data_IF_121719615556
#
_entry.id   IF_121719615556
#
_cell.length_a   1.000
_cell.length_b   1.000
_cell.length_c   1.000
_cell.angle_alpha   90.00
_cell.angle_beta   90.00
_cell.angle_gamma   90.00
#
_symmetry.space_group_name_H-M   'P 1'
#
loop_
_entity.id
_entity.type
_entity.pdbx_description
1 polymer ?
#
# COMPACT_ATOMS: atom_id res chain seq x y z
N UNK A 1 33.94 -23.35 42.71
CA UNK A 1 32.05 -22.85 41.88
C UNK A 1 32.22 -21.22 41.70
N UNK A 2 32.66 -20.94 40.40
CA UNK A 2 32.38 -19.27 39.45
C UNK A 2 30.93 -19.20 39.90
N UNK A 3 31.30 -17.52 39.72
CA UNK A 3 29.98 -16.95 40.39
C UNK A 3 28.79 -16.81 38.94
N UNK A 4 27.70 -17.51 38.74
CA UNK A 4 27.03 -17.14 37.94
C UNK A 4 26.57 -15.94 37.88
N UNK A 5 27.44 -14.95 37.00
CA UNK A 5 26.61 -13.68 36.47
C UNK A 5 25.67 -14.07 35.69
N UNK A 6 24.22 -13.45 36.29
CA UNK A 6 23.11 -13.22 35.82
C UNK A 6 22.99 -11.86 35.07
N UNK A 7 23.67 -11.72 34.13
CA UNK A 7 23.48 -10.73 33.16
C UNK A 7 22.60 -10.13 33.00
N UNK A 8 21.58 -9.19 33.21
CA UNK A 8 20.04 -9.28 32.80
C UNK A 8 20.44 -8.33 31.95
N UNK A 9 20.00 -9.30 30.43
CA UNK A 9 19.84 -8.62 29.23
C UNK A 9 18.52 -7.33 29.06
N UNK A 10 19.09 -6.24 28.90
CA UNK A 10 18.52 -5.50 28.73
C UNK A 10 18.06 -5.75 26.87
N UNK A 11 16.70 -6.49 26.91
CA UNK A 11 16.04 -6.46 26.07
C UNK A 11 16.36 -5.28 25.29
N UNK A 12 16.85 -5.04 24.25
CA UNK A 12 17.02 -3.31 23.64
C UNK A 12 15.56 -3.59 22.96
N UNK A 13 14.19 -3.07 23.43
CA UNK A 13 13.34 -3.14 22.60
C UNK A 13 13.82 -3.00 20.86
N UNK A 14 12.91 -3.93 20.18
CA UNK A 14 13.15 -3.58 18.49
C UNK A 14 12.75 -2.63 17.86
N UNK A 15 13.26 -1.95 16.96
CA UNK A 15 12.38 -0.69 16.45
C UNK A 15 10.85 -1.10 16.12
N UNK A 16 10.76 -2.55 15.31
CA UNK A 16 9.35 -2.65 15.34
C UNK A 16 8.69 -2.60 16.96
N UNK A 17 8.77 -2.78 17.85
CA UNK A 17 7.77 -3.00 18.79
C UNK A 17 7.33 -1.50 19.63
N UNK A 18 8.53 -0.98 19.25
CA UNK A 18 8.23 0.64 19.51
C UNK A 18 7.25 1.19 18.79
N UNK A 19 7.65 0.98 17.12
CA UNK A 19 6.64 1.17 16.56
C UNK A 19 4.87 0.61 16.68
N UNK A 20 4.47 -0.69 16.97
CA UNK A 20 3.33 -0.85 17.49
C UNK A 20 3.36 -0.36 18.78
N UNK A 21 4.02 -0.04 19.65
CA UNK A 21 3.70 0.92 20.79
C UNK A 21 3.14 2.15 20.65
N UNK A 22 3.63 2.39 19.66
CA UNK A 22 3.35 4.03 19.03
C UNK A 22 1.77 3.86 18.58
N UNK A 23 1.17 2.47 17.93
CA UNK A 23 0.50 2.68 17.33
C UNK A 23 -0.83 1.99 17.95
N UNK A 24 -0.51 1.51 19.51
CA UNK A 24 -1.48 1.17 20.06
C UNK A 24 -1.97 2.29 20.62
N UNK A 25 -1.31 3.79 20.81
CA UNK A 25 -2.24 4.25 21.79
C UNK A 25 -2.89 5.23 20.52
N UNK A 26 -3.11 4.81 19.02
CA UNK A 26 -3.17 5.78 18.15
C UNK A 26 -4.98 5.77 18.10
N UNK A 27 -5.54 6.81 18.30
CA UNK A 27 -7.03 6.51 18.02
C UNK A 27 -7.94 6.93 16.98
N UNK A 28 -8.37 6.07 16.23
CA UNK A 28 -9.29 6.78 14.67
C UNK A 28 -10.51 6.69 15.09
N UNK A 29 -11.72 7.71 14.49
CA UNK A 29 -12.79 7.08 14.31
C UNK A 29 -13.18 6.67 13.02
N UNK A 30 -14.05 5.68 13.25
CA UNK A 30 -14.54 4.86 12.53
C UNK A 30 -15.20 5.13 10.74
N UNK A 31 -15.45 6.45 10.91
CA UNK A 31 -16.31 6.92 9.83
C UNK A 31 -15.13 8.23 9.53
N UNK A 32 -13.95 7.98 9.46
CA UNK A 32 -12.76 8.43 8.75
C UNK A 32 -12.80 8.75 7.63
N UNK A 33 -13.15 7.91 6.75
CA UNK A 33 -13.41 7.68 5.42
C UNK A 33 -14.58 9.15 4.81
N UNK A 34 -15.63 8.88 5.28
CA UNK A 34 -16.28 9.89 5.43
C UNK A 34 -15.85 11.19 5.51
N UNK A 35 -14.84 11.53 6.52
CA UNK A 35 -14.66 12.87 7.01
C UNK A 35 -13.64 13.28 5.88
N UNK A 36 -13.11 12.61 5.41
CA UNK A 36 -11.91 12.78 3.82
C UNK A 36 -12.73 13.08 3.30
N UNK A 37 -13.88 12.66 2.73
CA UNK A 37 -14.49 12.77 1.60
C UNK A 37 -15.07 13.90 1.00
N UNK A 38 -16.23 13.74 2.49
CA UNK A 38 -16.56 15.36 2.62
C UNK A 38 -15.48 16.66 2.93
N UNK A 39 -14.31 16.16 3.05
CA UNK A 39 -13.56 17.36 3.28
C UNK A 39 -13.67 18.00 4.80
N UNK A 40 -13.82 17.12 5.87
CA UNK A 40 -13.69 18.10 7.15
C UNK A 40 -13.00 18.32 7.94
N UNK A 41 -12.47 19.55 7.38
CA UNK A 41 -11.21 19.73 7.85
C UNK A 41 -11.14 20.46 9.39
N UNK A 42 -12.39 21.08 10.31
CA UNK A 42 -12.09 20.45 11.64
C UNK A 42 -12.10 19.73 12.64
N UNK A 43 -13.08 18.62 11.69
CA UNK A 43 -13.12 17.07 12.75
C UNK A 43 -11.21 16.72 12.22
N UNK A 44 -10.75 16.40 11.34
CA UNK A 44 -9.48 16.11 10.70
C UNK A 44 -8.76 16.56 11.76
N UNK A 45 -8.62 17.77 11.85
CA UNK A 45 -7.73 18.65 12.35
C UNK A 45 -7.42 18.16 14.04
N UNK A 46 -8.73 17.38 14.41
CA UNK A 46 -8.80 17.29 16.00
C UNK A 46 -8.36 15.53 16.36
N UNK A 47 -8.73 14.92 15.03
CA UNK A 47 -8.30 13.66 15.24
C UNK A 47 -6.44 13.70 14.80
N UNK A 48 -5.74 14.39 14.48
CA UNK A 48 -4.83 14.50 13.91
C UNK A 48 -4.02 15.41 15.29
N UNK A 49 -4.82 16.22 15.80
CA UNK A 49 -4.01 16.67 17.07
C UNK A 49 -4.15 16.20 18.32
N UNK A 50 -5.18 14.97 18.35
CA UNK A 50 -5.26 13.75 19.24
C UNK A 50 -4.13 12.76 18.77
N UNK A 51 -3.65 12.63 18.16
CA UNK A 51 -2.36 11.73 17.87
C UNK A 51 -1.23 11.86 17.28
N UNK A 52 -1.09 13.50 17.62
CA UNK A 52 0.20 14.19 17.14
C UNK A 52 1.59 13.27 17.56
N UNK A 53 1.55 12.79 18.86
CA UNK A 53 2.64 12.17 19.75
C UNK A 53 3.04 10.72 19.26
N UNK A 54 1.90 10.28 19.14
CA UNK A 54 2.36 8.32 18.17
C UNK A 54 2.54 8.88 17.63
N UNK A 55 1.61 9.53 16.20
CA UNK A 55 2.61 9.61 15.21
C UNK A 55 4.06 10.87 15.12
N UNK A 56 4.56 11.01 15.83
CA UNK A 56 5.94 11.72 15.86
C UNK A 56 7.10 10.67 16.30
N UNK A 57 5.98 9.72 17.06
CA UNK A 57 7.07 8.77 18.09
C UNK A 57 7.19 7.52 17.16
N UNK A 58 5.98 7.24 15.94
CA UNK A 58 5.98 6.32 15.14
C UNK A 58 6.85 6.84 13.70
N UNK A 59 6.68 8.08 13.41
CA UNK A 59 8.16 8.47 12.34
C UNK A 59 9.50 8.21 13.11
N UNK A 60 10.00 8.22 14.08
CA UNK A 60 11.47 7.96 14.64
C UNK A 60 11.90 6.25 14.69
N UNK A 61 10.80 5.66 14.25
CA UNK A 61 11.06 4.25 14.12
C UNK A 61 10.45 3.80 12.88
N UNK A 62 10.12 3.99 12.03
CA UNK A 62 10.19 4.03 10.43
C UNK A 62 11.34 4.11 9.99
N UNK A 63 11.67 2.96 9.01
CA UNK A 63 12.95 2.80 8.43
C UNK A 63 13.38 1.48 7.67
N UNK A 64 14.35 1.27 6.98
CA UNK A 64 14.80 -0.19 6.32
C UNK A 64 15.39 -0.74 7.57
N UNK A 65 15.47 -1.10 9.20
CA UNK A 65 15.70 -2.05 10.07
C UNK A 65 14.63 -2.02 10.59
N UNK A 66 13.37 -1.46 10.33
CA UNK A 66 11.96 -1.73 10.94
C UNK A 66 11.60 -2.78 10.50
N UNK A 67 11.30 -3.94 11.17
CA UNK A 67 11.52 -5.20 10.91
C UNK A 67 10.36 -6.47 12.64
N UNK A 68 9.46 -7.19 11.68
CA UNK A 68 9.07 -8.26 12.73
C UNK A 68 10.61 -9.10 12.77
N UNK A 69 10.26 -9.58 14.10
CA UNK A 69 11.34 -10.59 14.47
C UNK A 69 10.38 -11.89 14.83
N UNK A 70 10.89 -12.61 13.50
CA UNK A 70 9.68 -13.77 13.29
C UNK A 70 9.89 -15.15 14.41
N UNK A 71 9.00 -15.33 14.83
CA UNK A 71 9.14 -16.52 15.97
C UNK A 71 8.51 -17.69 15.41
N UNK A 72 9.23 -18.93 15.43
CA UNK A 72 9.03 -20.17 15.19
C UNK A 72 8.28 -20.80 16.70
N UNK A 73 6.88 -19.94 16.61
CA UNK A 73 6.17 -20.51 17.77
C UNK A 73 4.26 -20.84 17.28
N UNK A 74 3.79 -21.74 17.56
CA UNK A 74 2.41 -22.20 16.54
C UNK A 74 1.84 -20.90 17.41
N UNK A 75 1.65 -19.99 18.27
CA UNK A 75 0.64 -19.11 18.75
C UNK A 75 1.34 -17.71 18.04
N UNK A 76 2.28 -17.80 17.55
CA UNK A 76 3.00 -16.53 16.99
C UNK A 76 2.19 -15.84 15.96
N UNK A 77 1.19 -16.42 15.79
CA UNK A 77 0.44 -15.45 14.43
C UNK A 77 -0.64 -15.02 15.35
N UNK A 78 -1.56 -15.67 16.56
CA UNK A 78 -3.04 -15.36 17.44
C UNK A 78 -1.82 -13.81 17.85
N UNK A 79 -0.62 -14.30 18.44
CA UNK A 79 0.36 -13.06 19.48
C UNK A 79 0.41 -12.03 18.54
N UNK A 80 0.50 -11.86 17.01
CA UNK A 80 0.93 -10.83 16.35
C UNK A 80 -0.50 -10.07 15.49
N UNK A 81 -1.40 -10.78 15.15
CA UNK A 81 -2.56 -10.14 15.40
C UNK A 81 -3.43 -9.23 15.66
N UNK A 82 -3.51 -8.54 17.29
CA UNK A 82 -3.03 -7.30 17.66
C UNK A 82 -2.15 -6.30 17.12
N UNK A 83 -1.01 -6.79 16.52
CA UNK A 83 0.06 -5.51 16.40
C UNK A 83 -0.50 -5.14 14.56
N UNK A 84 -0.61 -6.01 14.32
CA UNK A 84 -1.33 -5.78 12.58
C UNK A 84 -3.02 -4.97 13.00
N UNK A 85 -3.54 -5.12 14.09
CA UNK A 85 -4.44 -4.32 13.80
C UNK A 85 -3.98 -2.78 14.26
N UNK A 86 -3.10 -2.67 15.31
CA UNK A 86 -2.78 -1.39 16.03
C UNK A 86 -1.81 -0.69 14.50
N UNK A 87 -1.16 -1.72 13.74
CA UNK A 87 -0.26 -0.73 12.96
C UNK A 87 -1.33 -0.33 11.28
N UNK A 88 -2.26 -0.88 11.24
CA UNK A 88 -3.90 -0.80 10.59
C UNK A 88 -4.30 0.76 11.31
N UNK A 89 -4.51 0.81 12.63
CA UNK A 89 -5.20 2.00 12.76
C UNK A 89 -4.13 3.09 12.98
N UNK A 90 -2.78 2.96 12.65
CA UNK A 90 -1.74 4.11 13.19
C UNK A 90 -1.65 4.24 11.56
N UNK A 91 -1.83 3.52 10.43
CA UNK A 91 -2.16 3.82 8.46
C UNK A 91 -3.26 4.82 8.65
N UNK A 92 -4.33 4.70 9.24
CA UNK A 92 -5.99 5.20 9.43
C UNK A 92 -5.34 6.89 9.65
N UNK A 93 -4.52 7.28 10.72
CA UNK A 93 -4.18 7.83 11.39
C UNK A 93 -3.05 8.80 10.44
N UNK A 94 -2.44 7.96 9.50
CA UNK A 94 -1.01 8.99 9.37
C UNK A 94 -2.17 9.31 7.69
N UNK A 95 -3.03 8.62 7.43
CA UNK A 95 -4.00 9.38 6.50
C UNK A 95 -4.50 10.24 6.54
N UNK A 96 -5.52 10.52 7.75
CA UNK A 96 -6.36 11.48 7.95
C UNK A 96 -5.40 12.89 8.30
N UNK A 97 -3.99 12.56 8.55
CA UNK A 97 -2.76 13.79 8.84
C UNK A 97 -2.77 14.13 7.10
N UNK A 98 -2.11 13.15 6.04
CA UNK A 98 -1.91 13.70 5.30
C UNK A 98 -2.93 14.06 4.07
N UNK A 99 -4.46 13.73 4.13
CA UNK A 99 -5.52 14.39 3.65
C UNK A 99 -5.52 15.63 4.29
N UNK A 100 -5.63 15.96 5.67
CA UNK A 100 -5.29 17.09 6.50
C UNK A 100 -4.57 18.29 5.59
N UNK A 101 -3.23 18.00 5.79
CA UNK A 101 -2.00 18.46 5.28
C UNK A 101 -2.64 19.03 3.66
N UNK A 102 -3.27 17.86 3.27
CA UNK A 102 -3.73 18.26 1.24
C UNK A 102 -4.87 19.76 1.53
N UNK A 103 -5.73 19.23 2.11
CA UNK A 103 -6.82 20.61 2.57
C UNK A 103 -6.04 21.83 3.10
N UNK A 104 -5.46 21.80 3.84
CA UNK A 104 -4.70 22.79 4.43
C UNK A 104 -3.08 23.71 3.55
N UNK A 105 -3.60 23.28 1.86
CA UNK A 105 -2.09 23.53 0.90
C UNK A 105 -0.93 23.40 1.60
N UNK A 106 -0.53 22.21 2.67
CA UNK A 106 0.59 21.97 2.86
C UNK A 106 1.28 20.80 1.88
N UNK A 107 1.48 20.98 0.83
CA UNK A 107 1.53 19.63 -0.17
C UNK A 107 2.91 18.79 0.27
N UNK A 108 3.91 19.64 0.55
CA UNK A 108 5.28 19.31 1.04
C UNK A 108 5.33 18.45 1.93
N UNK A 109 4.11 18.47 2.82
CA UNK A 109 3.68 17.75 4.33
C UNK A 109 2.97 16.61 3.65
N UNK A 110 1.91 16.52 3.09
CA UNK A 110 1.18 15.87 2.45
C UNK A 110 1.79 14.58 1.54
N UNK A 111 2.78 15.12 0.69
CA UNK A 111 4.11 14.04 0.32
C UNK A 111 4.48 13.20 0.82
N UNK A 112 5.34 13.68 2.48
CA UNK A 112 6.11 13.32 3.56
C UNK A 112 5.22 12.26 4.01
N UNK A 113 3.69 12.38 4.33
CA UNK A 113 2.96 11.62 5.08
C UNK A 113 2.72 10.55 3.97
N UNK A 114 2.76 10.88 3.31
CA UNK A 114 2.72 9.57 1.94
C UNK A 114 3.61 8.94 1.92
N UNK A 115 5.06 8.98 2.06
CA UNK A 115 5.94 8.63 2.32
C UNK A 115 6.37 7.64 3.55
N UNK A 116 5.93 8.44 4.49
CA UNK A 116 5.79 7.70 6.17
C UNK A 116 4.78 6.66 5.73
N UNK A 117 3.76 6.51 4.82
CA UNK A 117 2.67 5.42 4.60
C UNK A 117 3.52 4.56 4.03
N UNK A 118 4.34 4.66 3.20
CA UNK A 118 4.86 3.62 2.19
C UNK A 118 6.37 2.75 3.17
N UNK A 119 6.80 3.59 3.50
CA UNK A 119 7.57 3.18 5.40
C UNK A 119 7.49 2.13 6.17
N UNK A 120 6.08 2.75 6.56
CA UNK A 120 5.16 1.99 7.65
C UNK A 120 4.70 0.85 6.70
N UNK A 121 4.09 0.46 5.76
CA UNK A 121 3.56 -0.71 4.79
C UNK A 121 5.00 -1.75 4.72
N UNK A 122 6.34 -1.19 4.43
CA UNK A 122 7.30 -1.96 4.46
C UNK A 122 7.78 -2.40 5.54
N UNK A 123 7.99 -1.55 6.68
CA UNK A 123 7.62 -1.94 8.38
C UNK A 123 6.45 -2.76 8.75
N UNK A 124 5.34 -2.42 8.39
CA UNK A 124 5.04 -3.97 8.37
C UNK A 124 4.71 -5.16 7.73
N UNK A 125 5.35 -5.24 6.81
CA UNK A 125 5.28 -6.96 5.86
C UNK A 125 6.77 -7.41 6.51
N UNK A 126 8.16 -6.36 6.50
CA UNK A 126 9.32 -7.07 6.54
C UNK A 126 9.64 -7.91 8.00
N UNK A 127 10.57 -8.95 7.48
CA UNK A 127 10.25 -10.14 8.24
C UNK A 127 9.30 -10.83 8.61
N UNK A 128 8.09 -10.68 8.13
CA UNK A 128 6.85 -11.35 8.99
C UNK A 128 6.60 -12.51 7.85
N UNK A 129 5.29 -12.78 8.23
CA UNK A 129 4.74 -13.81 7.04
C UNK A 129 3.85 -13.55 6.32
N UNK A 130 3.50 -14.32 5.28
CA UNK A 130 2.60 -13.40 4.53
C UNK A 130 1.44 -12.42 4.79
N UNK A 131 0.93 -12.66 5.60
CA UNK A 131 -0.34 -12.20 6.40
C UNK A 131 0.02 -10.35 6.78
N UNK A 132 1.69 -10.24 7.21
CA UNK A 132 1.91 -9.42 7.28
C UNK A 132 2.26 -8.32 6.01
N UNK A 133 2.82 -9.35 5.25
CA UNK A 133 3.19 -8.60 3.98
C UNK A 133 1.45 -7.64 3.46
N UNK A 134 0.67 -8.91 3.30
CA UNK A 134 -0.77 -8.35 2.98
C UNK A 134 -1.03 -7.40 3.66
N UNK A 135 -1.20 -7.14 5.06
CA UNK A 135 -1.72 -5.71 5.65
C UNK A 135 -0.81 -4.49 5.23
N UNK A 136 0.46 -4.67 4.92
CA UNK A 136 1.61 -4.26 4.16
C UNK A 136 0.72 -3.64 2.88
N UNK A 137 0.66 -4.41 1.54
CA UNK A 137 -0.10 -3.81 0.71
C UNK A 137 -1.43 -2.84 0.74
N UNK A 138 -2.15 -3.03 1.82
CA UNK A 138 -3.18 -2.03 1.82
C UNK A 138 -2.78 -0.70 2.34
N UNK A 139 -1.60 -0.77 3.52
CA UNK A 139 -1.00 0.12 3.53
C UNK A 139 -0.25 0.99 2.62
N UNK A 140 0.17 0.30 1.91
CA UNK A 140 0.79 1.08 0.80
C UNK A 140 -0.02 1.49 -0.60
N UNK A 141 -1.18 0.95 -0.50
CA UNK A 141 -2.18 1.76 -1.17
C UNK A 141 -2.51 2.46 -0.88
N UNK A 142 -2.80 3.29 0.63
CA UNK A 142 -3.55 4.53 0.96
C UNK A 142 -2.01 5.33 1.00
N UNK A 143 -0.78 4.80 1.14
CA UNK A 143 0.37 5.69 0.57
C UNK A 143 0.47 6.44 -0.61
N UNK A 144 0.08 5.24 -1.42
CA UNK A 144 0.09 5.77 -3.09
C UNK A 144 -1.08 6.67 -3.09
N UNK A 145 -2.07 6.22 -3.05
CA UNK A 145 -3.71 7.27 -2.94
C UNK A 145 -3.41 8.50 -2.49
N UNK A 146 -2.82 9.16 -1.44
CA UNK A 146 -1.81 10.14 -0.78
C UNK A 146 -1.27 11.43 -1.70
N UNK A 147 -0.57 10.33 -1.98
CA UNK A 147 0.24 11.04 -3.17
C UNK A 147 0.16 11.20 -4.02
N UNK A 148 -0.63 10.17 -5.24
CA UNK A 148 -1.53 10.85 -6.36
C UNK A 148 -2.57 11.45 -6.09
N UNK A 149 -2.71 11.95 -4.94
CA UNK A 149 -4.13 12.85 -4.96
C UNK A 149 -3.45 14.24 -4.97
N UNK A 150 -2.43 14.46 -4.62
CA UNK A 150 -2.00 15.93 -4.76
C UNK A 150 -0.62 16.16 -6.06
N UNK A 151 -0.47 14.85 -6.43
CA UNK A 151 0.79 15.13 -7.54
C UNK A 151 0.59 16.21 -8.32
N UNK A 152 -0.14 16.56 -8.78
CA UNK A 152 -0.51 18.17 -9.34
C UNK A 152 0.02 19.36 -8.86
N UNK A 153 0.15 19.37 -7.55
CA UNK A 153 0.69 20.49 -6.47
C UNK A 153 1.75 20.67 -6.07
N UNK A 154 2.63 19.40 -6.43
CA UNK A 154 4.35 19.57 -5.82
C UNK A 154 4.83 20.01 -7.03
N UNK A 155 5.79 20.96 -5.83
CA UNK A 155 6.97 21.98 -6.71
C UNK A 155 7.77 21.04 -6.80
N UNK A 156 9.18 21.18 -7.74
CA UNK A 156 10.02 20.82 -8.13
C UNK A 156 11.39 20.10 -6.73
N UNK A 157 11.10 20.97 -5.85
CA UNK A 157 12.04 19.93 -4.44
C UNK A 157 11.09 18.88 -4.33
N UNK A 158 9.48 19.07 -4.15
CA UNK A 158 9.12 17.80 -3.06
C UNK A 158 9.62 16.40 -4.51
N UNK A 159 8.72 16.72 -6.07
CA UNK A 159 9.48 15.87 -6.59
C UNK A 159 10.40 15.08 -6.88
N UNK A 160 11.58 15.98 -6.82
CA UNK A 160 12.90 15.81 -6.31
C UNK A 160 13.26 14.74 -5.25
N UNK A 161 12.87 14.87 -4.26
CA UNK A 161 12.24 14.08 -3.02
C UNK A 161 11.68 12.95 -2.81
N UNK A 162 10.52 12.75 -3.96
CA UNK A 162 9.52 11.07 -3.89
C UNK A 162 10.72 11.01 -5.31
N UNK A 163 11.06 11.11 -6.35
CA UNK A 163 12.06 10.37 -7.23
C UNK A 163 13.35 9.26 -6.35
N UNK A 164 13.59 10.24 -5.23
CA UNK A 164 14.60 9.59 -4.41
C UNK A 164 14.45 8.58 -3.23
N UNK A 165 12.89 9.06 -2.97
CA UNK A 165 12.47 7.83 -1.75
C UNK A 165 11.94 7.22 -2.22
N UNK A 166 11.13 7.00 -3.01
CA UNK A 166 9.81 5.57 -3.95
C UNK A 166 10.66 4.65 -4.46
N UNK A 167 12.12 4.58 -5.09
CA UNK A 167 12.41 3.71 -5.52
C UNK A 167 13.23 3.18 -4.19
N UNK A 168 13.56 4.02 -3.28
CA UNK A 168 14.51 3.24 -2.23
C UNK A 168 13.61 2.37 -1.33
N UNK A 169 12.19 3.04 -0.78
CA UNK A 169 11.59 1.93 -0.32
C UNK A 169 10.99 1.20 -0.77
N UNK A 170 10.95 0.65 -2.69
CA UNK A 170 10.63 -0.09 -2.91
C UNK A 170 11.93 -1.57 -3.31
N UNK A 171 13.11 -0.82 -3.05
CA UNK A 171 14.43 -1.56 -2.81
C UNK A 171 14.59 -2.25 -1.78
N UNK A 172 13.85 -1.74 -0.58
CA UNK A 172 13.98 -2.22 0.77
C UNK A 172 13.26 -3.22 0.71
N UNK A 173 11.79 -3.69 0.23
CA UNK A 173 11.13 -4.49 0.28
C UNK A 173 11.57 -5.65 0.37
N UNK A 174 10.98 -7.22 1.54
CA UNK A 174 11.69 -8.54 0.79
C UNK A 174 11.30 -9.54 -0.24
N UNK A 175 12.40 -9.89 -0.75
CA UNK A 175 11.96 -10.56 -2.31
C UNK A 175 10.67 -11.45 -1.91
N UNK A 176 9.70 -11.31 -2.92
CA UNK A 176 8.71 -12.24 -2.52
C UNK A 176 8.80 -13.67 -2.26
N UNK A 177 9.57 -14.64 -3.25
CA UNK A 177 10.07 -15.96 -2.95
C UNK A 177 10.42 -16.36 -1.52
N UNK A 178 11.26 -15.13 -1.15
CA UNK A 178 11.96 -15.49 0.02
C UNK A 178 10.57 -14.99 0.92
N UNK A 179 9.75 -14.29 0.81
CA UNK A 179 8.29 -14.47 1.92
C UNK A 179 7.42 -15.61 1.74
N UNK A 180 7.12 -16.15 0.66
CA UNK A 180 6.71 -17.50 0.16
C UNK A 180 7.23 -18.45 1.04
N UNK A 181 8.41 -18.53 0.95
CA UNK A 181 9.37 -19.79 1.27
C UNK A 181 9.74 -19.18 2.85
N UNK A 182 9.88 -18.18 3.74
CA UNK A 182 9.40 -18.34 5.36
C UNK A 182 8.14 -18.46 5.93
N UNK A 183 6.84 -18.59 4.48
CA UNK A 183 6.04 -18.89 5.60
C UNK A 183 5.65 -20.16 5.36
N UNK A 184 5.98 -20.83 4.31
CA UNK A 184 6.08 -22.10 4.14
C UNK A 184 6.76 -22.80 5.08
N UNK A 185 8.32 -22.42 5.23
CA UNK A 185 8.71 -23.06 6.67
C UNK A 185 8.70 -22.93 8.06
N UNK A 186 7.90 -21.63 8.24
CA UNK A 186 6.98 -21.37 9.49
C UNK A 186 6.35 -22.59 9.76
N UNK A 187 5.47 -22.56 9.06
CA UNK A 187 4.15 -23.96 9.24
C UNK A 187 4.90 -25.41 8.98
N UNK A 188 5.77 -25.52 8.52
CA UNK A 188 6.41 -26.97 8.60
C UNK A 188 6.85 -27.13 9.81
N UNK A 189 7.55 -26.03 10.36
CA UNK A 189 8.49 -25.82 11.65
C UNK A 189 7.14 -25.92 13.21
N UNK A 190 6.35 -25.11 13.35
CA UNK A 190 5.52 -25.15 13.84
C UNK A 190 3.79 -26.79 14.30
N UNK A 191 4.12 -27.00 12.57
CA UNK A 191 3.73 -28.12 12.57
C UNK A 191 1.55 -27.36 12.47
N UNK A 192 1.55 -26.32 11.51
CA UNK A 192 0.64 -25.46 11.66
C UNK A 192 -0.26 -26.30 11.32
N UNK A 193 -1.41 -26.25 11.60
CA UNK A 193 -2.69 -27.74 11.19
C UNK A 193 -3.35 -26.93 10.13
N UNK A 194 -3.37 -28.09 9.34
CA UNK A 194 -4.14 -27.93 8.33
C UNK A 194 -5.74 -27.98 8.55
N UNK A 195 -6.03 -27.61 9.49
CA UNK A 195 -7.51 -27.36 9.74
C UNK A 195 -8.79 -26.52 8.80
N UNK A 196 -9.39 -27.04 8.05
CA UNK A 196 -10.25 -26.46 7.53
C UNK A 196 -11.03 -25.52 8.10
N UNK A 197 -11.29 -24.21 8.00
CA UNK A 197 -11.57 -23.41 8.57
C UNK A 197 -12.97 -23.47 9.18
N UNK A 198 -13.55 -23.37 10.44
CA UNK A 198 -14.35 -23.46 10.65
C UNK A 198 -15.64 -22.48 10.13
N UNK A 199 -16.37 -23.02 9.49
CA UNK A 199 -17.44 -21.60 9.35
C UNK A 199 -18.04 -21.08 9.92
N UNK A 200 -18.31 -21.63 10.87
CA UNK A 200 -18.96 -20.55 12.28
C UNK A 200 -18.19 -19.44 12.77
N UNK A 201 -16.75 -19.24 12.25
CA UNK A 201 -15.85 -18.34 12.79
C UNK A 201 -15.92 -17.35 12.02
N UNK A 202 -16.76 -17.33 10.54
CA UNK A 202 -16.78 -16.72 9.41
C UNK A 202 -18.71 -16.01 8.97
N UNK A 203 -19.29 -16.51 9.95
CA UNK A 203 -21.06 -16.75 9.83
C UNK A 203 -21.05 -15.17 10.49
N UNK A 204 -22.09 -14.20 9.36
CA UNK A 204 -22.64 -13.12 9.58
C UNK A 204 -23.46 -12.85 10.90
N UNK A 205 -23.10 -12.37 12.21
CA UNK A 205 -23.84 -12.08 13.47
C UNK A 205 -25.44 -11.75 12.71
N UNK A 206 -26.54 -11.73 13.97
CA UNK A 206 -27.93 -11.83 13.09
C UNK A 206 -27.89 -10.13 13.27
N UNK A 207 -27.15 -9.06 13.81
CA UNK A 207 -26.93 -8.02 13.76
C UNK A 207 -26.55 -7.47 12.53
N UNK A 208 -25.57 -8.35 11.99
CA UNK A 208 -25.00 -8.09 10.52
C UNK A 208 -26.07 -8.71 9.43
N UNK A 209 -26.97 -9.37 9.56
CA UNK A 209 -27.95 -10.10 8.64
C UNK A 209 -28.97 -8.95 8.86
N UNK A 210 -29.18 -8.35 10.04
CA UNK A 210 -30.09 -7.01 9.77
C UNK A 210 -30.57 -5.65 9.24
N UNK A 211 -29.11 -5.83 8.79
CA UNK A 211 -28.81 -4.56 7.92
C UNK A 211 -28.16 -5.10 6.76
N UNK A 212 -28.69 -6.32 6.03
CA UNK A 212 -28.04 -6.62 4.85
C UNK A 212 -29.99 -7.50 4.25
N UNK A 213 -29.54 -7.11 3.31
CA UNK A 213 -30.85 -7.67 2.20
C UNK A 213 -30.72 -9.27 2.05
N UNK A 214 -31.70 -9.77 1.62
CA UNK A 214 -31.18 -11.49 1.44
C UNK A 214 -30.45 -11.56 0.58
N UNK A 215 -30.16 -10.73 -0.58
CA UNK A 215 -29.46 -11.14 -1.67
C UNK A 215 -27.58 -10.30 -1.85
N UNK A 216 -27.50 -10.00 -0.76
CA UNK A 216 -26.51 -8.95 0.20
C UNK A 216 -25.62 -10.69 1.11
N UNK A 217 -26.46 -11.00 1.77
CA UNK A 217 -26.65 -12.24 2.89
C UNK A 217 -25.79 -13.03 1.73
N UNK A 218 -27.01 -13.73 0.74
CA UNK A 218 -26.72 -14.73 -0.49
C UNK A 218 -25.54 -14.82 -1.05
N UNK A 219 -24.65 -13.18 -1.49
CA UNK A 219 -23.45 -13.26 -2.28
C UNK A 219 -22.28 -13.17 -1.04
N UNK A 220 -22.89 -13.04 -0.16
CA UNK A 220 -21.44 -12.99 0.87
C UNK A 220 -21.34 -14.24 1.27
N UNK A 221 -22.06 -15.17 1.16
CA UNK A 221 -22.12 -17.12 1.79
C UNK A 221 -21.46 -17.05 0.46
N UNK A 222 -21.73 -17.07 -0.90
CA UNK A 222 -20.94 -17.45 -2.02
C UNK A 222 -19.50 -16.40 -2.18
N UNK A 223 -19.29 -15.94 -1.87
CA UNK A 223 -17.57 -15.63 -1.77
C UNK A 223 -16.98 -16.29 -1.04
N UNK A 224 -17.76 -16.61 0.29
CA UNK A 224 -17.07 -17.37 1.66
C UNK A 224 -16.99 -18.35 0.43
N UNK A 225 -17.82 -19.54 0.29
CA UNK A 225 -17.60 -20.32 -0.41
C UNK A 225 -16.44 -20.53 -1.50
N UNK A 226 -16.60 -19.51 -2.18
CA UNK A 226 -15.57 -19.43 -3.31
C UNK A 226 -13.82 -19.05 -2.72
N UNK A 227 -13.81 -18.54 -1.73
CA UNK A 227 -12.75 -18.36 -0.81
C UNK A 227 -11.94 -19.36 0.02
N UNK A 228 -13.08 -20.04 0.43
CA UNK A 228 -12.72 -21.06 0.97
C UNK A 228 -12.06 -21.92 0.07
N UNK A 229 -12.60 -22.49 -0.72
CA UNK A 229 -12.46 -23.45 -1.79
C UNK A 229 -11.23 -22.97 -3.14
N UNK A 230 -10.63 -21.73 -2.65
CA UNK A 230 -9.77 -21.49 -4.16
C UNK A 230 -8.52 -22.94 -3.99
N UNK A 231 -7.98 -23.22 -4.92
CA UNK A 231 -6.76 -23.92 -5.05
C UNK A 231 -5.62 -23.60 -4.88
N UNK A 232 -4.98 -24.46 -4.30
CA UNK A 232 -3.13 -23.41 -3.56
C UNK A 232 -2.83 -22.45 -4.64
N UNK A 233 -2.75 -23.60 -5.44
CA UNK A 233 -1.98 -22.71 -6.88
C UNK A 233 -2.20 -21.24 -6.99
N UNK A 234 -4.12 -20.98 -7.32
CA UNK A 234 -4.81 -19.83 -7.46
C UNK A 234 -4.46 -19.06 -6.46
N UNK A 235 -4.40 -19.83 -4.87
CA UNK A 235 -4.39 -18.38 -4.01
C UNK A 235 -2.91 -18.00 -4.08
N UNK A 236 -1.61 -18.72 -4.38
CA UNK A 236 -0.58 -18.16 -4.39
C UNK A 236 -0.38 -17.51 -5.57
N UNK A 237 -1.03 -17.17 -7.12
CA UNK A 237 -1.18 -16.46 -8.21
C UNK A 237 -1.95 -14.93 -7.64
N UNK A 238 -2.81 -15.25 -7.08
CA UNK A 238 -3.55 -14.24 -6.24
C UNK A 238 -2.88 -13.22 -5.49
N UNK A 239 -2.45 -13.97 -4.44
CA UNK A 239 -1.38 -12.81 -3.66
C UNK A 239 0.19 -12.46 -4.23
N UNK A 240 0.29 -13.16 -5.61
CA UNK A 240 1.44 -12.65 -6.22
C UNK A 240 0.83 -11.63 -6.95
N UNK A 241 -0.32 -11.35 -8.13
CA UNK A 241 -1.07 -10.42 -8.16
C UNK A 241 -0.97 -9.26 -7.27
N UNK A 242 -1.39 -9.75 -6.42
CA UNK A 242 -1.16 -8.04 -5.16
C UNK A 242 0.07 -7.70 -4.49
N UNK A 243 1.12 -8.64 -4.94
CA UNK A 243 1.99 -7.97 -4.88
C UNK A 243 3.18 -7.16 -5.83
N UNK A 244 2.67 -7.54 -7.37
CA UNK A 244 2.90 -7.63 -8.32
C UNK A 244 2.43 -5.84 -8.37
N UNK A 245 1.00 -5.74 -7.67
CA UNK A 245 0.00 -4.52 -7.98
C UNK A 245 0.82 -3.67 -7.10
N UNK A 246 1.43 -3.85 -5.86
CA UNK A 246 1.76 -3.11 -4.93
C UNK A 246 3.18 -2.52 -5.48
N UNK A 247 3.91 -3.19 -6.32
CA UNK A 247 4.93 -2.81 -7.15
C UNK A 247 4.90 -2.22 -7.91
N UNK A 248 3.64 -2.21 -8.93
CA UNK A 248 3.11 -1.38 -10.19
C UNK A 248 2.95 -0.12 -9.68
N UNK A 249 2.39 -0.03 -8.83
CA UNK A 249 1.76 0.82 -7.93
C UNK A 249 3.31 2.23 -7.74
N UNK A 250 4.19 1.44 -6.79
CA UNK A 250 5.44 2.53 -6.77
C UNK A 250 5.61 3.16 -7.95
N UNK A 251 6.18 1.79 -9.09
CA UNK A 251 6.86 2.30 -10.44
C UNK A 251 6.41 3.52 -11.14
N UNK A 252 4.73 2.92 -11.21
CA UNK A 252 3.54 4.21 -11.95
C UNK A 252 3.95 5.47 -10.96
N UNK A 253 3.88 5.36 -9.77
CA UNK A 253 3.90 6.95 -9.14
C UNK A 253 5.34 7.35 -9.19
N UNK A 254 7.02 6.64 -9.19
CA UNK A 254 7.81 7.00 -9.99
C UNK A 254 8.04 7.38 -11.49
N UNK A 255 7.10 6.66 -11.98
CA UNK A 255 7.16 7.37 -13.61
C UNK A 255 5.68 8.74 -13.80
N UNK A 256 5.20 8.88 -12.91
CA UNK A 256 4.56 9.75 -12.95
C UNK A 256 4.92 11.20 -12.20
N UNK A 257 5.66 11.07 -11.33
CA UNK A 257 6.65 11.64 -10.38
C UNK A 257 7.71 12.54 -11.84
N UNK A 258 8.37 11.52 -12.20
CA UNK A 258 9.44 11.61 -13.24
C UNK A 258 8.88 12.57 -14.71
N UNK A 259 7.37 12.06 -15.18
CA UNK A 259 6.74 12.77 -16.25
C UNK A 259 6.92 14.44 -16.02
N UNK A 260 6.40 14.52 -14.35
CA UNK A 260 5.82 15.82 -14.09
C UNK A 260 7.40 16.60 -13.97
N UNK A 261 8.64 16.07 -13.14
CA UNK A 261 9.76 16.52 -13.11
C UNK A 261 10.21 17.32 -14.25
N UNK A 262 9.82 15.93 -15.22
CA UNK A 262 10.58 16.68 -16.95
C UNK A 262 9.97 17.74 -17.65
N UNK A 263 8.44 18.00 -16.83
CA UNK A 263 7.42 19.20 -17.81
C UNK A 263 8.01 20.26 -16.84
N UNK A 264 8.34 20.23 -15.45
CA UNK A 264 9.03 20.92 -14.83
C UNK A 264 10.27 22.18 -15.39
N UNK A 265 11.24 21.19 -15.56
CA UNK A 265 12.43 21.63 -16.21
C UNK A 265 12.30 22.16 -17.95
N UNK A 266 11.59 21.03 -18.43
CA UNK A 266 11.53 21.38 -20.27
C UNK A 266 10.60 22.60 -20.38
N UNK A 267 9.32 22.48 -19.67
CA UNK A 267 8.11 23.55 -20.31
C UNK A 267 7.23 22.44 -20.69
N UNK A 268 6.98 21.12 -21.27
CA UNK A 268 6.62 20.02 -22.00
C UNK A 268 6.56 18.66 -21.24
N UNK A 269 5.64 18.42 -21.51
CA UNK A 269 5.71 16.39 -21.40
C UNK A 269 6.54 15.48 -22.12
N UNK A 270 7.29 14.71 -21.71
CA UNK A 270 7.90 14.08 -22.63
C UNK A 270 7.45 13.51 -23.72
N UNK A 271 7.97 13.14 -24.86
CA UNK A 271 6.83 12.29 -26.29
C UNK A 271 7.05 11.17 -25.96
N UNK A 272 7.67 10.31 -25.24
CA UNK A 272 8.26 8.77 -24.69
C UNK A 272 9.18 8.84 -23.37
N UNK A 273 8.96 7.54 -22.98
CA UNK A 273 9.20 7.98 -21.40
C UNK A 273 11.17 7.41 -21.54
N UNK A 274 11.15 7.22 -23.16
CA UNK A 274 13.04 7.13 -22.52
C UNK A 274 13.45 8.70 -22.63
N UNK A 275 12.79 9.82 -22.71
CA UNK A 275 13.46 11.09 -22.83
C UNK A 275 13.22 11.43 -21.17
N UNK A 276 13.22 10.60 -20.44
CA UNK A 276 13.16 10.79 -19.07
C UNK A 276 14.77 10.29 -18.74
N UNK A 277 15.27 9.54 -19.38
CA UNK A 277 17.14 9.15 -19.32
C UNK A 277 17.89 10.06 -19.81
N UNK A 278 19.12 9.87 -19.22
CA UNK A 278 19.55 9.63 -18.15
C UNK A 278 19.19 11.07 -17.14
N UNK A 279 18.08 12.18 -17.94
CA UNK A 279 18.57 13.39 -17.26
C UNK A 279 17.12 13.71 -16.11
N UNK A 280 16.36 12.75 -15.53
CA UNK A 280 15.08 13.03 -14.86
C UNK A 280 15.45 11.28 -13.70
N UNK A 281 15.63 10.35 -14.98
CA UNK A 281 15.68 9.12 -14.09
C UNK A 281 16.92 8.36 -14.52
N UNK A 282 17.67 7.64 -13.63
CA UNK A 282 19.07 6.57 -14.42
C UNK A 282 18.65 5.02 -15.09
N UNK A 283 17.53 4.74 -14.89
CA UNK A 283 16.70 3.77 -16.14
C UNK A 283 15.06 3.82 -15.82
N UNK A 284 14.58 3.04 -16.61
CA UNK A 284 13.24 3.36 -16.78
C UNK A 284 12.46 2.22 -15.59
N UNK A 285 11.80 1.95 -14.56
CA UNK A 285 11.02 0.63 -13.95
C UNK A 285 10.38 -0.15 -14.90
N UNK A 286 10.69 -1.53 -14.92
CA UNK A 286 9.94 -2.53 -15.29
C UNK A 286 8.38 -2.48 -14.75
N UNK A 287 7.28 -2.65 -16.05
CA UNK A 287 5.85 -3.19 -15.12
C UNK A 287 6.10 -4.55 -14.62
N UNK A 288 6.04 -5.29 -13.39
CA UNK A 288 5.96 -6.14 -12.85
C UNK A 288 5.59 -7.24 -13.36
N UNK A 289 4.18 -7.18 -14.24
CA UNK A 289 3.14 -7.97 -14.57
C UNK A 289 3.51 -8.49 -16.38
N UNK A 290 4.20 -7.61 -16.64
CA UNK A 290 4.93 -7.63 -18.21
C UNK A 290 6.64 -7.82 -18.56
N UNK A 291 7.22 -7.48 -17.81
CA UNK A 291 8.54 -7.45 -17.69
C UNK A 291 9.31 -6.25 -18.86
N UNK A 292 8.56 -5.63 -19.04
CA UNK A 292 8.60 -4.63 -19.80
C UNK A 292 7.93 -3.39 -19.66
N UNK A 293 8.57 -1.94 -20.37
CA UNK A 293 8.44 -0.73 -20.03
C UNK A 293 6.67 -0.31 -20.27
N UNK A 294 5.90 0.44 -18.84
CA UNK A 294 4.67 0.82 -18.74
C UNK A 294 4.41 1.11 -19.93
N UNK A 295 2.61 1.22 -19.86
CA UNK A 295 2.48 2.10 -21.21
C UNK A 295 2.25 3.35 -21.05
N UNK A 296 2.79 4.29 -22.08
CA UNK A 296 2.85 5.90 -22.01
C UNK A 296 2.36 6.18 -23.43
N UNK A 297 0.93 7.08 -23.27
CA UNK A 297 0.44 7.31 -23.98
C UNK A 297 0.36 8.79 -24.20
N UNK A 298 0.75 9.96 -24.83
CA UNK A 298 0.62 10.76 -25.00
C UNK A 298 -0.32 11.90 -25.83
N UNK A 299 -1.31 12.45 -24.90
CA UNK A 299 -2.37 13.20 -25.26
C UNK A 299 -1.98 14.44 -25.61
N UNK A 300 -2.23 14.70 -27.15
CA UNK A 300 -1.77 16.06 -28.14
C UNK A 300 -3.42 16.87 -28.37
N UNK A 301 -3.09 17.96 -28.19
CA UNK A 301 -3.99 18.80 -28.06
C UNK A 301 -3.59 20.02 -29.46
N UNK A 302 -4.58 20.42 -30.28
CA UNK A 302 -4.70 21.43 -31.03
C UNK A 302 -4.54 20.45 -32.64
N UNK A 303 -5.23 21.68 -33.67
CA UNK A 303 -4.87 20.59 -35.25
C UNK A 303 -3.76 20.97 -35.20
N UNK A 304 -2.75 21.14 -35.03
CA UNK A 304 -1.11 20.98 -35.15
C UNK A 304 -0.82 19.99 -34.04
N UNK A 305 -1.10 19.20 -33.47
CA UNK A 305 -0.39 18.39 -32.07
C UNK A 305 0.95 19.10 -31.75
N UNK A 306 0.86 20.56 -31.42
CA UNK A 306 2.08 21.15 -31.53
C UNK A 306 2.91 21.03 -29.92
N UNK A 307 1.63 20.51 -28.79
CA UNK A 307 2.06 19.97 -27.75
C UNK A 307 1.25 19.10 -26.91
N UNK A 308 1.56 18.30 -26.07
CA UNK A 308 1.36 17.55 -25.20
C UNK A 308 0.44 18.06 -24.28
N UNK A 309 -1.00 17.92 -23.78
CA UNK A 309 -1.56 18.62 -23.05
C UNK A 309 -2.08 17.27 -21.40
N UNK A 310 -2.15 16.17 -21.97
CA UNK A 310 -2.15 15.31 -20.47
C UNK A 310 -1.25 14.09 -21.36
N UNK A 311 -1.17 12.67 -20.36
CA UNK A 311 -0.92 11.27 -21.06
C UNK A 311 -1.65 10.58 -20.02
N UNK A 312 -1.91 9.25 -21.00
CA UNK A 312 -2.21 8.22 -20.01
C UNK A 312 -0.78 7.20 -19.24
N UNK A 313 -0.67 6.44 -18.22
CA UNK A 313 0.57 6.09 -17.81
C UNK A 313 -0.09 4.86 -16.87
N UNK A 314 -0.32 3.76 -17.46
CA UNK A 314 -0.23 2.00 -17.05
C UNK A 314 0.24 0.99 -17.38
N UNK A 315 -0.43 0.28 -16.45
CA UNK A 315 0.12 -1.66 -16.42
C UNK A 315 -1.36 -2.69 -17.43
N UNK A 316 -1.30 -3.07 -18.28
CA UNK A 316 -2.32 -4.11 -18.93
C UNK A 316 -2.20 -5.19 -17.61
N UNK A 317 -1.98 -4.82 -16.58
CA UNK A 317 -2.38 -6.22 -14.89
C UNK A 317 -1.95 -7.29 -14.97
N UNK A 318 -2.87 -8.39 -14.37
CA UNK A 318 -2.96 -9.49 -14.63
C UNK A 318 -2.85 -10.21 -15.62
N UNK A 319 -3.71 -10.12 -16.36
CA UNK A 319 -4.00 -10.46 -17.64
C UNK A 319 -3.15 -10.10 -19.15
N UNK A 320 -2.55 -9.19 -18.80
CA UNK A 320 -1.15 -8.82 -19.93
C UNK A 320 -2.10 -8.53 -21.15
N UNK A 321 -3.36 -8.16 -21.27
CA UNK A 321 -4.32 -7.30 -21.82
C UNK A 321 -4.26 -5.83 -21.89
N UNK A 322 -3.47 -5.33 -23.07
CA UNK A 322 -3.76 -3.80 -23.19
C UNK A 322 -5.23 -3.59 -23.43
N UNK A 323 -5.95 -2.90 -22.83
CA UNK A 323 -7.39 -1.98 -23.35
C UNK A 323 -7.66 -0.66 -23.09
N UNK A 324 -6.30 -0.64 -23.87
CA UNK A 324 -6.42 1.05 -24.36
C UNK A 324 -6.51 1.90 -23.58
N UNK A 325 -5.99 2.25 -22.30
CA UNK A 325 -6.58 2.92 -21.22
C UNK A 325 -7.66 2.78 -20.66
N UNK A 326 -8.07 2.04 -20.52
CA UNK A 326 -9.59 1.48 -20.52
C UNK A 326 -9.55 1.17 -18.67
N UNK A 327 -9.71 1.96 -17.93
CA UNK A 327 -9.63 1.54 -16.45
C UNK A 327 -10.82 1.49 -15.57
N UNK A 328 -10.16 0.75 -14.91
CA UNK A 328 -11.88 0.21 -13.42
C UNK A 328 -11.19 0.24 -11.96
N UNK A 329 -11.87 -0.18 -11.39
CA UNK A 329 -11.45 -0.59 -9.92
C UNK A 329 -10.75 -2.10 -10.16
N UNK A 330 -9.86 -2.22 -9.28
CA UNK A 330 -8.68 -3.54 -9.18
C UNK A 330 -9.28 -4.75 -9.94
N UNK A 331 -10.77 -5.26 -9.17
CA UNK A 331 -11.54 -6.49 -9.46
C UNK A 331 -11.83 -6.78 -11.15
N UNK A 332 -12.05 -5.71 -11.38
CA UNK A 332 -12.45 -5.20 -13.13
C UNK A 332 -10.64 -5.62 -13.99
N UNK A 333 -9.53 -5.41 -13.14
CA UNK A 333 -8.71 -5.16 -13.59
C UNK A 333 -7.70 -6.37 -13.37
N UNK A 334 -7.89 -7.16 -12.22
CA UNK A 334 -7.87 -8.56 -11.48
C UNK A 334 -8.72 -9.59 -12.95
N UNK A 335 -9.78 -9.30 -13.38
CA UNK A 335 -10.43 -9.93 -14.26
C UNK A 335 -10.03 -9.95 -15.75
N UNK A 336 -9.09 -9.27 -16.30
CA UNK A 336 -8.95 -9.00 -17.60
C UNK A 336 -10.01 -7.80 -17.96
N UNK A 337 -10.21 -6.94 -17.42
CA UNK A 337 -11.44 -6.15 -18.09
C UNK A 337 -11.23 -4.98 -18.31
N UNK A 338 -10.09 -4.58 -17.53
CA UNK A 338 -9.33 -3.03 -17.20
C UNK A 338 -7.72 -2.97 -17.21
N UNK A 339 -7.11 -1.95 -17.67
CA UNK A 339 -5.74 -1.52 -17.75
C UNK A 339 -5.71 -1.13 -15.84
N UNK A 340 -4.25 -1.22 -14.73
CA UNK A 340 -4.23 -0.77 -13.87
C UNK A 340 -3.27 0.67 -14.20
N UNK A 341 -3.87 1.51 -13.38
CA UNK A 341 -3.42 2.73 -13.17
C UNK A 341 -3.29 3.34 -11.55
N UNK A 342 -2.49 4.37 -11.76
CA UNK A 342 -2.67 5.04 -10.59
C UNK A 342 -4.28 5.57 -9.93
N UNK A 343 -4.83 5.53 -10.44
CA UNK A 343 -6.51 6.38 -10.24
C UNK A 343 -7.29 4.85 -10.13
N UNK A 344 -6.83 3.75 -9.86
CA UNK A 344 -7.72 3.07 -9.63
C UNK A 344 -8.48 2.94 -8.69
N UNK A 345 -8.16 3.31 -7.29
CA UNK A 345 -9.18 3.73 -6.77
C UNK A 345 -11.16 5.16 -6.75
N UNK A 346 -10.33 5.63 -7.61
CA UNK A 346 -11.35 6.73 -7.79
C UNK A 346 -12.57 6.49 -8.83
N UNK A 347 -12.34 4.84 -9.25
CA UNK A 347 -13.28 3.63 -10.10
C UNK A 347 -14.39 3.05 -9.18
N UNK A 348 -14.12 3.06 -7.97
CA UNK A 348 -15.17 2.29 -7.21
C UNK A 348 -16.28 2.86 -7.06
N UNK A 349 -16.87 4.38 -6.88
CA UNK A 349 -17.77 5.32 -6.61
C UNK A 349 -18.70 5.75 -7.73
N UNK A 350 -19.14 4.55 -8.82
CA UNK A 350 -19.98 4.94 -9.97
C UNK A 350 -21.08 3.35 -10.02
N UNK A 351 -22.04 3.17 -9.35
CA UNK A 351 -23.46 2.74 -9.03
C UNK A 351 -24.04 3.24 -8.05
#
# INVERSE_FOLDING_TARGET
MPPSTKQTRRVFESPYLRLVQAASQVVVDDDYHDLIDRGDVASLRRIVSHNREALAFARMHLGPTCKIELVYEADFFAKNCPNMQHLRGLSRAFTTEGHLAGLENRWADAASIGLDLLELAGATGRGGLLCDHMVGWAISAAGIDLLRRWRAKYDEATLSHLLVRIPQIEAGRDDWNAVLERDRKWEEIVEYPDEPVDRSDIELTEEDKQEMSEEEIAAYYEVVDLTLNIPDEERTDTSRNLENRAIAGLRLMTLDTAIRMFRAMTGSYPRQLAELIPGVLAELPSDPFTERDFIYRPQWKGIFHRAIECFLLYSPGPSQTDHGGTFGPYPLVAAGEADLCLDEADYWSED
#
